data_IF_724914231899
#
_entry.id   IF_724914231899
#
_cell.length_a   1.000
_cell.length_b   1.000
_cell.length_c   1.000
_cell.angle_alpha   90.00
_cell.angle_beta   90.00
_cell.angle_gamma   90.00
#
_symmetry.space_group_name_H-M   'P 1'
#
loop_
_entity.id
_entity.type
_entity.pdbx_description
1 polymer ?
#
# COMPACT_ATOMS: atom_id res chain seq x y z
N UNK A 1 -69.01 21.59 31.51
CA UNK A 1 -68.27 20.67 30.21
C UNK A 1 -67.76 21.46 29.10
N UNK A 2 -66.44 21.43 29.19
CA UNK A 2 -65.67 22.03 28.59
C UNK A 2 -65.25 20.90 27.53
N UNK A 3 -65.47 21.16 26.05
CA UNK A 3 -64.65 20.52 24.90
C UNK A 3 -63.07 20.86 24.57
N UNK A 4 -62.23 19.78 24.37
CA UNK A 4 -61.12 20.04 23.90
C UNK A 4 -61.10 20.24 22.41
N UNK A 5 -60.29 21.22 21.92
CA UNK A 5 -59.90 21.23 20.23
C UNK A 5 -58.52 20.06 19.87
N UNK A 6 -58.37 19.76 18.96
CA UNK A 6 -56.91 19.06 18.84
C UNK A 6 -56.09 19.51 18.27
N UNK A 7 -54.94 19.48 18.80
CA UNK A 7 -53.87 19.91 17.94
C UNK A 7 -53.49 19.38 16.88
N UNK A 8 -52.92 20.09 15.61
CA UNK A 8 -52.45 19.75 14.78
C UNK A 8 -50.60 20.01 14.51
N UNK A 9 -50.59 18.93 14.39
CA UNK A 9 -48.95 18.70 14.17
C UNK A 9 -48.40 19.04 12.85
N UNK A 10 -48.34 20.22 12.14
CA UNK A 10 -47.56 19.87 11.58
C UNK A 10 -45.90 19.37 10.78
N UNK A 11 -46.09 18.01 10.12
CA UNK A 11 -44.84 17.70 9.93
C UNK A 11 -44.55 18.10 8.82
N UNK A 12 -43.16 19.07 9.44
CA UNK A 12 -41.87 19.62 7.98
C UNK A 12 -41.33 18.88 7.45
N UNK A 13 -41.43 18.44 6.18
CA UNK A 13 -40.12 17.80 5.78
C UNK A 13 -39.18 18.50 5.30
N UNK A 14 -38.10 18.28 6.21
CA UNK A 14 -36.60 18.42 5.83
C UNK A 14 -35.91 18.11 4.79
N UNK A 15 -36.14 18.43 3.83
CA UNK A 15 -35.49 18.35 2.02
C UNK A 15 -33.86 17.86 2.50
N UNK A 16 -33.18 16.61 2.38
CA UNK A 16 -32.06 16.37 2.74
C UNK A 16 -31.57 16.99 1.37
N UNK A 17 -30.92 17.49 0.98
CA UNK A 17 -29.94 18.00 -0.04
C UNK A 17 -29.16 17.02 -0.33
N UNK A 18 -29.23 15.68 -0.95
CA UNK A 18 -27.83 15.22 -1.05
C UNK A 18 -26.89 15.94 -2.15
N UNK A 19 -26.11 16.46 -1.57
CA UNK A 19 -24.38 16.48 -2.52
C UNK A 19 -23.97 15.54 -3.36
N UNK A 20 -23.64 15.57 -3.98
CA UNK A 20 -23.32 14.12 -5.16
C UNK A 20 -21.91 14.91 -5.09
N UNK A 21 -20.69 14.66 -4.00
CA UNK A 21 -19.67 15.00 -4.21
C UNK A 21 -18.98 13.90 -5.68
N UNK A 22 -18.98 14.83 -6.75
CA UNK A 22 -17.97 14.30 -7.72
C UNK A 22 -16.62 14.46 -7.61
N UNK A 23 -15.90 12.99 -6.96
CA UNK A 23 -14.25 13.55 -6.97
C UNK A 23 -14.02 13.12 -8.07
N UNK A 24 -13.65 14.34 -9.18
CA UNK A 24 -12.48 14.20 -10.05
C UNK A 24 -11.39 13.63 -9.69
N UNK A 25 -11.44 12.20 -10.41
CA UNK A 25 -10.60 11.32 -10.69
C UNK A 25 -10.58 11.73 -12.11
N UNK A 26 -10.03 12.45 -12.79
CA UNK A 26 -9.76 13.03 -14.23
C UNK A 26 -9.13 13.97 -14.43
N UNK A 27 -7.63 14.24 -13.64
CA UNK A 27 -6.47 15.22 -14.66
C UNK A 27 -5.70 14.69 -14.80
N UNK A 28 -4.84 13.38 -15.19
CA UNK A 28 -3.18 12.98 -15.30
C UNK A 28 -3.06 12.05 -16.62
N UNK A 29 -3.97 11.94 -17.56
CA UNK A 29 -3.80 11.46 -19.01
C UNK A 29 -4.15 12.20 -20.31
N UNK A 30 -3.66 13.70 -20.10
CA UNK A 30 -3.63 14.20 -21.23
C UNK A 30 -2.48 14.91 -21.20
N UNK A 31 -1.24 14.78 -21.10
CA UNK A 31 -0.09 15.31 -20.95
C UNK A 31 1.12 14.34 -21.95
N UNK A 32 0.86 13.55 -22.71
CA UNK A 32 1.83 12.62 -22.94
C UNK A 32 1.60 12.44 -24.81
N UNK A 33 1.10 12.94 -25.10
CA UNK A 33 0.70 13.36 -26.55
C UNK A 33 0.54 14.14 -27.54
N UNK A 34 1.59 14.86 -27.28
CA UNK A 34 1.97 16.20 -28.08
C UNK A 34 3.81 16.62 -28.12
N UNK A 35 4.70 15.79 -27.89
CA UNK A 35 6.08 15.50 -28.27
C UNK A 35 6.48 14.40 -28.66
N UNK A 36 5.69 13.58 -29.82
CA UNK A 36 6.46 12.75 -31.28
C UNK A 36 5.50 13.40 -32.43
N UNK A 37 7.11 14.30 -32.67
CA UNK A 37 6.92 15.14 -34.58
C UNK A 37 7.43 15.80 -34.61
N UNK A 38 8.62 15.56 -34.56
CA UNK A 38 9.85 16.62 -35.62
C UNK A 38 11.40 16.07 -34.93
N UNK A 39 11.69 14.92 -35.61
CA UNK A 39 13.14 14.56 -35.75
C UNK A 39 13.28 13.77 -37.30
N UNK A 40 12.74 13.79 -38.31
CA UNK A 40 13.13 13.50 -39.34
C UNK A 40 13.93 14.64 -40.37
N UNK A 41 14.63 14.56 -40.38
CA UNK A 41 15.54 15.25 -41.42
C UNK A 41 17.20 15.94 -41.48
N UNK A 42 18.07 14.63 -42.28
CA UNK A 42 19.10 14.73 -41.60
C UNK A 42 19.97 13.76 -41.68
N UNK A 43 19.74 12.78 -43.48
CA UNK A 43 21.02 11.92 -43.84
C UNK A 43 22.04 12.71 -44.40
N UNK A 44 23.36 12.24 -43.64
CA UNK A 44 24.24 12.32 -44.64
C UNK A 44 25.77 11.38 -44.48
N UNK A 45 26.38 10.86 -44.80
CA UNK A 45 27.30 10.08 -45.40
C UNK A 45 28.44 9.77 -44.40
N UNK A 46 28.91 8.48 -44.17
CA UNK A 46 30.18 7.93 -43.72
C UNK A 46 31.32 8.13 -44.59
N UNK A 47 32.71 7.98 -44.12
CA UNK A 47 33.19 7.28 -44.70
C UNK A 47 33.80 6.28 -43.54
N UNK A 48 34.04 5.10 -44.01
CA UNK A 48 34.74 3.90 -43.35
C UNK A 48 36.01 4.17 -43.13
N UNK A 49 36.36 2.89 -42.30
CA UNK A 49 37.85 2.27 -42.08
C UNK A 49 39.02 3.14 -41.13
N UNK A 50 39.27 2.35 -40.10
CA UNK A 50 40.82 1.79 -39.96
C UNK A 50 40.70 0.58 -38.39
N UNK A 51 41.02 -0.43 -38.41
CA UNK A 51 41.40 -1.26 -37.55
C UNK A 51 42.75 -0.87 -37.34
N UNK A 52 43.33 -1.00 -36.09
CA UNK A 52 44.71 -2.11 -35.77
C UNK A 52 44.39 -2.36 -34.13
N UNK A 53 45.00 -3.58 -34.35
CA UNK A 53 45.68 -3.97 -32.95
C UNK A 53 45.21 -4.27 -31.44
N UNK A 54 45.38 -5.81 -31.00
CA UNK A 54 45.56 -5.60 -29.80
C UNK A 54 45.93 -4.98 -28.59
N UNK A 55 45.18 -5.18 -27.29
CA UNK A 55 45.96 -4.67 -26.21
C UNK A 55 45.07 -5.40 -25.24
N UNK A 56 46.06 -6.71 -24.62
CA UNK A 56 45.63 -7.33 -23.07
C UNK A 56 44.76 -6.52 -21.91
N UNK A 57 43.65 -6.86 -22.11
CA UNK A 57 43.06 -6.36 -20.85
C UNK A 57 43.62 -6.38 -19.27
N UNK A 58 43.95 -5.86 -18.71
CA UNK A 58 44.02 -5.85 -17.29
C UNK A 58 42.65 -5.48 -16.25
N UNK A 59 42.71 -6.21 -15.48
CA UNK A 59 41.08 -6.71 -14.70
C UNK A 59 40.32 -5.55 -14.37
N UNK A 60 39.49 -5.10 -14.62
CA UNK A 60 38.39 -4.53 -13.91
C UNK A 60 37.61 -5.33 -13.43
N UNK A 61 37.56 -5.48 -12.06
CA UNK A 61 36.39 -5.89 -11.21
C UNK A 61 35.01 -5.01 -11.58
N UNK A 62 33.72 -6.17 -11.66
CA UNK A 62 32.86 -6.24 -11.47
C UNK A 62 32.68 -4.99 -10.91
N UNK A 63 31.74 -4.12 -11.55
CA UNK A 63 30.63 -3.36 -10.85
C UNK A 63 29.34 -3.70 -9.76
N UNK A 64 29.64 -3.58 -8.86
CA UNK A 64 29.07 -4.61 -7.81
C UNK A 64 26.94 -4.36 -7.80
N UNK A 65 26.43 -5.85 -7.90
CA UNK A 65 25.70 -5.71 -8.11
C UNK A 65 24.74 -5.51 -6.45
N UNK A 66 23.43 -4.65 -6.67
CA UNK A 66 22.93 -4.38 -5.60
C UNK A 66 23.46 -5.03 -4.39
N UNK A 67 23.78 -5.05 -3.29
CA UNK A 67 24.17 -5.94 -2.13
C UNK A 67 22.43 -6.01 -1.74
N UNK A 68 21.43 -6.95 -1.74
CA UNK A 68 20.43 -7.11 -0.78
C UNK A 68 20.87 -7.39 0.23
N UNK A 69 20.53 -6.65 1.16
CA UNK A 69 20.59 -6.45 2.78
C UNK A 69 19.56 -7.16 3.70
N UNK A 70 19.78 -8.40 3.51
CA UNK A 70 19.01 -9.10 4.94
C UNK A 70 18.30 -8.10 6.41
N UNK A 71 16.92 -8.58 6.04
CA UNK A 71 16.76 -8.02 7.50
C UNK A 71 16.83 -8.63 8.50
N UNK A 72 17.66 -7.81 9.83
CA UNK A 72 17.93 -8.55 10.75
C UNK A 72 16.69 -8.91 11.85
N UNK A 73 16.55 -9.69 11.98
CA UNK A 73 15.79 -10.49 12.99
C UNK A 73 14.20 -11.42 12.44
N UNK A 74 14.80 -12.08 11.31
CA UNK A 74 13.89 -13.34 11.26
C UNK A 74 14.86 -14.59 11.32
N UNK A 75 14.30 -15.60 11.46
CA UNK A 75 14.70 -17.03 11.13
C UNK A 75 15.53 -16.91 9.77
N UNK A 76 16.97 -17.38 9.57
CA UNK A 76 17.42 -17.08 8.13
C UNK A 76 17.13 -17.99 7.13
N UNK A 77 16.70 -19.68 8.14
CA UNK A 77 16.38 -20.98 6.98
C UNK A 77 14.72 -20.68 7.23
N UNK A 78 14.21 -19.75 7.64
CA UNK A 78 12.53 -19.52 7.05
C UNK A 78 12.51 -18.02 6.97
N UNK A 79 13.08 -17.52 6.98
CA UNK A 79 12.49 -15.33 6.42
C UNK A 79 12.77 -15.58 4.93
N UNK A 80 11.42 -15.14 4.11
CA UNK A 80 11.37 -14.75 3.08
C UNK A 80 12.64 -13.51 2.28
N UNK A 81 12.68 -13.68 1.57
CA UNK A 81 14.18 -12.94 0.73
C UNK A 81 13.28 -11.19 0.38
N UNK A 82 13.60 -10.48 1.02
CA UNK A 82 12.99 -8.78 1.80
C UNK A 82 14.40 -8.20 0.74
N UNK A 83 13.96 -7.36 -0.16
CA UNK A 83 14.71 -6.14 -0.72
C UNK A 83 14.51 -5.00 -0.25
N UNK A 84 15.26 -4.25 0.37
CA UNK A 84 15.48 -3.08 1.37
C UNK A 84 14.75 -2.10 0.41
N UNK A 85 14.18 -1.31 0.53
CA UNK A 85 13.64 0.13 -0.45
C UNK A 85 13.39 0.93 0.33
N UNK A 86 13.72 1.76 1.27
CA UNK A 86 12.90 2.59 2.25
C UNK A 86 12.68 4.01 1.85
N UNK A 87 11.08 4.81 1.51
CA UNK A 87 10.92 5.33 1.51
C UNK A 87 11.73 6.52 2.26
N UNK A 88 11.35 7.66 1.88
CA UNK A 88 12.58 9.25 2.41
C UNK A 88 11.41 9.06 3.72
N UNK A 89 11.60 8.74 4.94
CA UNK A 89 10.92 8.67 6.11
C UNK A 89 11.96 9.74 7.69
N UNK A 90 12.00 10.71 7.07
CA UNK A 90 12.70 11.95 7.85
C UNK A 90 11.94 12.16 8.74
N UNK A 91 12.70 13.35 9.24
CA UNK A 91 12.30 13.86 11.11
C UNK A 91 10.81 14.67 10.84
N UNK A 92 10.90 15.40 9.48
CA UNK A 92 9.15 15.82 8.92
C UNK A 92 8.21 14.53 9.19
N UNK A 93 8.64 13.69 8.22
CA UNK A 93 7.36 12.71 8.08
C UNK A 93 6.84 11.75 9.34
N UNK A 94 7.86 11.59 10.02
CA UNK A 94 7.75 11.23 11.63
C UNK A 94 7.10 12.28 12.28
N UNK A 95 7.36 13.74 12.16
CA UNK A 95 6.64 14.31 13.19
C UNK A 95 5.10 14.27 12.45
N UNK A 96 4.84 14.62 10.86
CA UNK A 96 3.50 14.27 10.52
C UNK A 96 2.74 13.55 10.99
N UNK A 97 3.04 11.87 10.99
CA UNK A 97 3.24 10.69 11.43
C UNK A 97 2.49 10.93 12.90
N UNK A 98 3.41 11.45 13.99
CA UNK A 98 3.05 11.56 14.83
C UNK A 98 1.77 12.46 15.68
N UNK A 99 1.82 13.90 15.31
CA UNK A 99 0.16 14.09 14.96
C UNK A 99 -0.86 14.06 14.56
N UNK A 100 -0.83 13.10 13.44
CA UNK A 100 -1.84 12.03 12.78
C UNK A 100 -2.32 11.36 14.02
N UNK A 101 -1.54 10.65 14.26
CA UNK A 101 -1.45 9.69 15.42
C UNK A 101 -2.05 10.20 17.00
N UNK A 102 -1.81 11.80 17.23
CA UNK A 102 -2.91 11.88 17.85
C UNK A 102 -4.35 12.17 18.03
N UNK A 103 -4.41 13.39 16.76
CA UNK A 103 -5.65 13.68 16.23
C UNK A 103 -6.49 12.33 16.31
N UNK A 104 -6.16 11.57 15.54
CA UNK A 104 -6.87 9.77 15.12
C UNK A 104 -6.76 8.93 16.34
N UNK A 105 -5.74 8.54 17.16
CA UNK A 105 -6.01 7.52 18.54
C UNK A 105 -5.58 8.03 19.45
N UNK A 106 -5.48 9.62 19.71
CA UNK A 106 -5.12 9.91 20.92
C UNK A 106 -3.72 10.24 21.64
N UNK A 107 -2.65 9.07 20.91
CA UNK A 107 -1.36 9.12 21.64
C UNK A 107 -0.52 9.94 20.47
N UNK A 108 0.53 10.97 20.53
CA UNK A 108 1.33 11.22 20.02
C UNK A 108 3.16 10.72 19.54
N UNK A 109 2.63 9.50 18.65
CA UNK A 109 3.69 8.74 18.40
C UNK A 109 3.79 8.22 16.78
N UNK A 110 4.93 8.31 16.37
CA UNK A 110 5.33 7.68 14.85
C UNK A 110 5.88 6.26 14.99
N UNK A 111 5.89 5.85 16.52
CA UNK A 111 6.12 4.38 16.22
C UNK A 111 5.11 3.56 16.17
N UNK A 112 5.31 1.57 15.94
CA UNK A 112 4.59 0.71 16.00
C UNK A 112 4.77 0.01 16.65
N UNK A 113 4.12 -0.91 17.62
CA UNK A 113 3.98 -2.14 17.94
C UNK A 113 3.06 -2.65 17.29
N UNK A 114 3.31 -3.85 16.25
CA UNK A 114 2.06 -4.37 15.42
C UNK A 114 1.39 -5.18 16.53
N UNK A 115 0.39 -5.36 15.97
CA UNK A 115 -0.90 -6.53 16.53
C UNK A 115 -1.80 -7.28 15.36
N UNK A 116 -1.46 -6.32 14.26
CA UNK A 116 -2.47 -6.44 13.15
C UNK A 116 -1.69 -6.55 11.73
N UNK A 117 -2.07 -7.37 10.88
CA UNK A 117 -1.63 -7.32 9.24
C UNK A 117 -3.04 -6.94 8.93
N UNK A 118 -3.22 -6.24 7.59
CA UNK A 118 -4.01 -5.48 6.70
C UNK A 118 -3.38 -5.84 5.43
N UNK A 119 -3.77 -6.57 4.54
CA UNK A 119 -3.89 -6.88 3.10
C UNK A 119 -4.30 -5.79 2.32
N UNK A 120 -3.73 -5.51 1.02
CA UNK A 120 -4.17 -4.00 0.47
C UNK A 120 -3.89 -5.01 -1.15
N UNK A 121 -4.04 -3.90 -2.13
CA UNK A 121 -3.70 -4.10 -3.72
C UNK A 121 -3.10 -2.97 -4.16
N UNK A 122 -2.25 -2.43 -4.29
CA UNK A 122 -1.67 -1.02 -4.76
C UNK A 122 -2.41 0.05 -5.87
N UNK A 123 -3.68 -0.41 -6.14
CA UNK A 123 -4.23 0.18 -7.66
C UNK A 123 -3.32 0.78 -8.71
N UNK A 124 -2.31 -0.17 -9.04
CA UNK A 124 -0.87 -0.08 -10.14
C UNK A 124 -0.52 -1.40 -10.85
N UNK A 125 -0.26 -1.17 -11.58
CA UNK A 125 0.53 -2.49 -12.83
C UNK A 125 1.86 -2.92 -11.80
N UNK A 126 2.62 -2.04 -11.27
CA UNK A 126 3.80 -1.93 -11.21
C UNK A 126 4.33 -1.69 -9.79
N UNK A 127 5.43 -2.27 -9.26
CA UNK A 127 6.06 -1.90 -8.25
C UNK A 127 6.45 -0.42 -8.18
N UNK A 128 6.97 0.19 -9.52
CA UNK A 128 8.03 1.28 -9.73
C UNK A 128 6.90 2.69 -9.19
N UNK A 129 5.34 2.18 -9.58
CA UNK A 129 4.55 3.23 -10.07
C UNK A 129 3.69 3.14 -8.60
N UNK A 130 3.55 2.33 -7.78
CA UNK A 130 3.23 2.10 -6.38
C UNK A 130 4.03 2.52 -5.10
N UNK A 131 5.24 2.57 -5.62
CA UNK A 131 6.54 3.15 -4.70
C UNK A 131 6.45 4.49 -4.84
N UNK A 132 6.60 4.84 -6.17
CA UNK A 132 6.45 6.87 -6.14
C UNK A 132 5.33 7.33 -5.51
N UNK A 133 4.12 6.71 -5.92
CA UNK A 133 3.20 7.22 -4.86
C UNK A 133 3.14 7.17 -3.37
N UNK A 134 3.80 6.32 -2.88
CA UNK A 134 4.05 5.97 -1.46
C UNK A 134 5.52 6.98 -1.08
N UNK A 135 6.03 7.53 -1.96
CA UNK A 135 7.63 8.13 -1.96
C UNK A 135 6.99 9.90 -1.65
N UNK A 136 6.26 10.28 -2.90
CA UNK A 136 5.58 11.52 -2.68
C UNK A 136 4.92 12.24 -1.47
N UNK A 137 4.30 11.44 -0.60
CA UNK A 137 3.93 12.47 0.71
C UNK A 137 2.97 13.30 0.66
N UNK A 138 2.03 13.18 -0.35
CA UNK A 138 0.94 14.25 -0.94
C UNK A 138 0.07 13.67 -0.09
N UNK A 139 -1.25 14.80 0.54
CA UNK A 139 -1.41 15.01 2.14
C UNK A 139 -2.73 13.89 1.00
N UNK A 140 -3.00 12.72 1.90
CA UNK A 140 -4.37 11.98 1.84
C UNK A 140 -5.23 12.59 2.67
N UNK A 141 -6.83 12.59 1.87
CA UNK A 141 -7.94 12.80 2.56
C UNK A 141 -7.70 14.44 3.63
N UNK A 142 -7.27 15.56 2.89
CA UNK A 142 -6.33 16.65 3.57
C UNK A 142 -5.53 16.85 4.52
N UNK A 143 -4.98 15.30 4.75
CA UNK A 143 -3.86 15.31 5.86
C UNK A 143 -3.01 14.69 5.70
N UNK A 144 -1.32 15.35 6.09
CA UNK A 144 -0.23 14.57 6.33
C UNK A 144 -0.02 13.60 7.52
N UNK A 145 0.73 12.90 7.35
CA UNK A 145 1.28 12.31 5.88
C UNK A 145 0.84 11.79 4.61
N UNK A 146 0.89 11.80 4.06
CA UNK A 146 0.32 10.77 2.36
C UNK A 146 0.33 9.70 3.19
N UNK A 147 -0.51 8.63 2.29
CA UNK A 147 -0.20 7.62 2.07
C UNK A 147 1.08 6.18 2.63
N UNK A 148 1.34 5.25 2.87
CA UNK A 148 2.39 4.16 2.55
C UNK A 148 2.18 3.28 2.88
N UNK A 149 2.85 2.53 2.65
CA UNK A 149 3.04 0.94 2.99
C UNK A 149 4.15 0.19 3.97
N UNK A 150 4.05 -1.02 4.37
CA UNK A 150 5.21 -1.60 4.98
C UNK A 150 6.09 -2.37 4.19
N UNK A 151 4.97 -3.10 3.05
CA UNK A 151 6.02 -4.39 2.18
C UNK A 151 4.78 -3.69 1.04
N UNK A 152 5.57 -3.82 0.18
CA UNK A 152 4.79 -4.25 -1.42
C UNK A 152 5.22 -5.60 -2.28
N UNK A 153 4.40 -6.28 -2.64
CA UNK A 153 4.58 -7.68 -3.23
C UNK A 153 4.37 -7.50 -4.65
N UNK A 154 5.67 -7.82 -6.02
CA UNK A 154 6.00 -7.72 -7.12
C UNK A 154 5.30 -9.22 -7.38
N UNK A 155 4.78 -8.51 -8.92
CA UNK A 155 3.83 -9.64 -9.34
C UNK A 155 4.64 -11.37 -9.60
N UNK A 156 5.96 -10.99 -9.58
CA UNK A 156 7.27 -11.84 -9.59
C UNK A 156 7.07 -12.64 -8.33
N UNK A 157 6.30 -12.27 -7.23
CA UNK A 157 6.77 -12.32 -5.92
C UNK A 157 8.05 -11.69 -4.82
N UNK A 158 8.51 -10.53 -5.42
CA UNK A 158 9.64 -10.43 -5.13
C UNK A 158 8.87 -8.99 -3.91
N UNK A 159 9.44 -9.25 -2.95
CA UNK A 159 9.36 -8.56 -1.58
C UNK A 159 9.97 -7.36 -1.67
N UNK A 160 8.99 -6.34 -1.20
CA UNK A 160 10.03 -4.76 -1.16
C UNK A 160 9.51 -4.26 0.43
N UNK A 161 10.82 -3.79 1.50
CA UNK A 161 10.41 -3.27 2.79
C UNK A 161 10.68 -1.56 2.36
N UNK A 162 8.95 -1.25 2.24
CA UNK A 162 9.17 0.33 1.84
C UNK A 162 9.02 1.39 3.20
N UNK A 163 8.69 0.65 4.70
CA UNK A 163 8.90 1.04 5.84
C UNK A 163 8.91 0.20 6.88
N UNK A 164 10.06 0.18 7.56
CA UNK A 164 9.89 -0.75 9.06
C UNK A 164 8.69 -0.95 9.83
N UNK A 165 8.57 -2.31 9.79
CA UNK A 165 7.03 -2.67 10.23
C UNK A 165 7.20 -2.44 12.08
N UNK A 166 7.76 -1.46 12.41
CA UNK A 166 7.85 -0.47 13.68
C UNK A 166 7.73 0.77 13.96
N UNK A 167 7.40 1.38 12.27
CA UNK A 167 7.03 2.73 12.14
C UNK A 167 5.89 2.56 11.65
N UNK A 168 5.20 3.49 12.11
CA UNK A 168 3.69 3.89 11.52
C UNK A 168 3.32 4.55 10.60
N UNK A 169 2.70 3.47 9.32
CA UNK A 169 2.45 3.98 8.31
C UNK A 169 0.49 4.03 7.84
N UNK A 170 0.75 4.76 7.13
CA UNK A 170 -0.81 5.79 7.00
C UNK A 170 -1.56 4.96 5.48
N UNK A 171 -2.13 3.82 5.96
CA UNK A 171 -2.32 2.44 5.14
C UNK A 171 -4.07 2.46 5.30
N UNK A 172 -4.70 2.37 6.53
CA UNK A 172 -6.04 1.69 6.26
C UNK A 172 -6.16 2.53 7.79
N UNK A 173 -7.63 3.50 7.67
CA UNK A 173 -8.05 4.42 8.91
C UNK A 173 -8.56 3.86 9.63
N UNK A 174 -8.12 3.72 11.20
CA UNK A 174 -8.72 3.67 12.35
C UNK A 174 -7.81 2.57 13.10
N UNK A 175 -6.95 1.66 11.81
CA UNK A 175 -6.18 1.16 12.70
C UNK A 175 -4.64 1.01 12.21
N UNK A 176 -3.82 2.36 11.91
CA UNK A 176 -2.35 2.99 10.88
C UNK A 176 -1.66 2.13 12.89
N UNK A 177 -2.27 2.72 14.09
CA UNK A 177 -1.68 2.44 14.94
C UNK A 177 -1.55 0.93 15.71
N UNK A 178 -2.01 0.32 14.97
CA UNK A 178 -1.82 -1.07 15.46
C UNK A 178 -1.47 -2.56 13.68
N UNK A 179 -1.36 -1.79 13.04
CA UNK A 179 -1.28 -2.44 11.83
C UNK A 179 0.10 -2.57 11.14
N UNK A 180 0.64 -4.03 10.45
CA UNK A 180 1.18 -3.81 9.14
C UNK A 180 0.62 -3.97 7.89
N UNK A 181 0.96 -3.10 6.97
CA UNK A 181 0.06 -2.95 5.68
C UNK A 181 1.14 -3.84 4.19
N UNK A 182 0.61 -4.45 3.81
CA UNK A 182 1.12 -5.44 2.93
C UNK A 182 0.12 -5.12 1.71
N UNK A 183 1.01 -4.22 0.46
CA UNK A 183 0.72 -4.44 -0.80
C UNK A 183 0.85 -5.73 -2.08
N UNK A 184 -0.16 -5.84 -2.31
CA UNK A 184 0.15 -6.70 -3.76
C UNK A 184 -0.04 -5.54 -4.81
N UNK A 185 1.09 -5.90 -5.71
CA UNK A 185 0.82 -5.38 -6.84
C UNK A 185 0.13 -5.76 -8.09
N UNK A 186 -1.19 -5.16 -8.02
CA UNK A 186 -2.32 -5.58 -8.91
C UNK A 186 -3.20 -4.09 -9.16
N UNK A 187 -3.78 -3.64 -10.36
CA UNK A 187 -4.81 -2.86 -10.93
C UNK A 187 -6.43 -3.82 -10.39
N UNK A 188 -7.24 -2.80 -10.53
CA UNK A 188 -8.66 -3.68 -10.47
C UNK A 188 -9.03 -3.24 -12.48
N UNK A 189 -8.14 -2.31 -12.46
CA UNK A 189 -8.53 -2.24 -14.61
C UNK A 189 -10.01 -1.78 -14.66
N UNK A 190 -10.87 -1.07 -13.44
CA UNK A 190 -11.75 -1.15 -14.05
C UNK A 190 -13.31 -1.92 -13.47
N UNK A 191 -12.50 -3.18 -12.77
CA UNK A 191 -13.20 -4.72 -12.54
C UNK A 191 -13.41 -4.32 -11.13
N UNK A 192 -14.45 -5.31 -10.68
CA UNK A 192 -14.75 -5.21 -9.30
C UNK A 192 -13.66 -6.11 -7.91
N UNK A 193 -13.64 -5.09 -7.42
CA UNK A 193 -12.58 -5.24 -6.46
C UNK A 193 -12.10 -6.73 -6.29
N UNK A 194 -12.99 -7.68 -5.23
CA UNK A 194 -12.77 -8.94 -5.65
C UNK A 194 -12.06 -9.78 -6.79
N UNK A 195 -12.04 -9.47 -8.05
CA UNK A 195 -11.52 -9.84 -9.46
C UNK A 195 -10.63 -9.37 -8.78
N UNK A 196 -9.59 -8.31 -8.74
CA UNK A 196 -8.27 -8.09 -8.76
C UNK A 196 -7.54 -8.32 -7.71
N UNK A 197 -8.49 -9.18 -5.89
CA UNK A 197 -7.94 -10.04 -5.31
C UNK A 197 -7.50 -11.71 -6.11
N UNK A 198 -8.65 -11.89 -6.79
CA UNK A 198 -8.59 -13.60 -6.96
C UNK A 198 -7.71 -13.70 -8.38
N UNK A 199 -6.84 -11.79 -8.82
CA UNK A 199 -5.81 -11.96 -9.68
C UNK A 199 -4.45 -12.36 -8.83
N UNK A 200 -4.37 -11.77 -8.06
CA UNK A 200 -3.32 -11.87 -6.95
C UNK A 200 -3.36 -13.12 -6.51
N UNK A 201 -4.67 -13.72 -6.19
CA UNK A 201 -4.37 -15.24 -5.42
C UNK A 201 -4.30 -16.38 -6.55
N UNK A 202 -4.35 -16.17 -7.85
CA UNK A 202 -3.95 -17.00 -8.66
C UNK A 202 -2.32 -16.97 -9.68
N UNK A 203 -1.50 -15.80 -8.74
CA UNK A 203 0.12 -15.38 -9.30
C UNK A 203 0.95 -16.24 -8.39
N UNK A 204 0.92 -17.80 -8.21
CA UNK A 204 1.54 -19.27 -7.69
C UNK A 204 2.89 -17.75 -6.67
N UNK A 205 3.58 -17.23 -7.58
CA UNK A 205 5.16 -16.95 -7.28
C UNK A 205 4.14 -15.65 -6.00
N UNK A 206 3.35 -14.79 -6.13
CA UNK A 206 3.03 -13.20 -5.45
C UNK A 206 2.54 -13.72 -4.32
N UNK A 207 1.14 -15.03 -4.24
CA UNK A 207 1.05 -15.27 -3.38
C UNK A 207 1.69 -16.20 -1.83
N UNK A 208 2.66 -16.60 -2.73
CA UNK A 208 3.21 -17.66 -1.88
C UNK A 208 4.48 -17.06 -1.70
N UNK A 209 5.24 -15.80 -1.91
CA UNK A 209 6.03 -14.12 -1.60
C UNK A 209 4.92 -13.90 0.26
N UNK A 210 3.30 -13.54 -0.50
CA UNK A 210 3.12 -13.14 0.44
C UNK A 210 2.67 -13.81 1.78
N UNK A 211 2.63 -15.30 1.75
CA UNK A 211 2.34 -16.60 3.04
C UNK A 211 3.64 -16.31 3.84
N UNK A 212 4.80 -16.28 3.20
CA UNK A 212 5.70 -16.58 4.04
C UNK A 212 6.57 -14.94 4.26
N UNK A 213 5.72 -13.87 3.78
CA UNK A 213 6.20 -12.92 4.29
C UNK A 213 5.24 -12.91 6.04
N UNK A 214 4.02 -13.22 5.63
CA UNK A 214 2.87 -13.13 6.72
C UNK A 214 3.18 -13.89 8.21
N UNK A 215 3.43 -15.06 7.62
CA UNK A 215 4.03 -16.20 8.54
C UNK A 215 5.79 -15.56 9.39
N UNK A 216 6.38 -14.79 8.68
CA UNK A 216 7.55 -14.58 9.27
C UNK A 216 7.55 -13.25 10.41
N UNK A 217 6.18 -12.68 9.77
CA UNK A 217 5.76 -11.22 10.67
C UNK A 217 5.07 -11.54 12.13
N UNK A 218 3.97 -13.32 11.68
CA UNK A 218 3.52 -13.29 12.82
C UNK A 218 4.07 -14.10 13.50
N UNK A 219 5.55 -14.97 13.18
CA UNK A 219 6.46 -15.13 14.41
C UNK A 219 7.32 -14.30 14.96
N UNK A 220 7.76 -12.89 14.39
CA UNK A 220 8.27 -11.95 14.78
C UNK A 220 7.06 -11.11 15.99
N UNK A 221 6.26 -11.27 15.70
CA UNK A 221 5.26 -10.07 16.58
C UNK A 221 4.33 -10.92 17.25
N UNK A 222 4.16 -11.63 16.94
CA UNK A 222 2.83 -12.71 18.02
C UNK A 222 1.59 -12.28 17.21
N UNK A 223 1.32 -12.06 15.97
CA UNK A 223 0.50 -12.02 15.57
C UNK A 223 -0.42 -12.93 14.83
N UNK A 224 -1.61 -13.29 15.36
CA UNK A 224 -2.59 -14.70 14.94
C UNK A 224 -2.85 -14.30 14.01
N UNK A 225 -3.32 -15.44 13.26
CA UNK A 225 -4.24 -15.84 11.88
C UNK A 225 -5.62 -14.75 11.46
N UNK A 226 -6.33 -15.05 12.62
CA UNK A 226 -6.98 -13.98 12.84
C UNK A 226 -7.08 -12.25 13.08
N UNK A 227 -6.00 -11.81 13.22
CA UNK A 227 -5.39 -10.71 13.00
C UNK A 227 -4.86 -10.52 11.85
N UNK A 228 -4.59 -11.45 10.73
CA UNK A 228 -4.58 -11.46 9.56
C UNK A 228 -5.92 -10.52 8.78
N UNK A 229 -6.39 -9.51 8.49
CA UNK A 229 -7.44 -8.41 7.92
C UNK A 229 -7.22 -8.65 6.59
N UNK A 230 -8.49 -8.19 5.40
CA UNK A 230 -8.31 -7.35 4.54
C UNK A 230 -8.34 -6.04 4.92
N UNK A 231 -8.20 -5.07 3.67
CA UNK A 231 -8.81 -3.40 4.05
C UNK A 231 -10.40 -3.58 4.30
N UNK A 232 -11.00 -4.14 3.47
CA UNK A 232 -12.49 -4.02 3.58
C UNK A 232 -12.97 -4.80 5.19
N UNK A 233 -11.94 -5.03 5.54
CA UNK A 233 -12.52 -5.76 7.08
C UNK A 233 -12.27 -4.57 8.24
N UNK A 234 -11.96 -3.71 7.88
CA UNK A 234 -11.11 -2.83 8.42
C UNK A 234 -12.21 -2.20 10.08
N UNK A 235 -13.50 -1.63 9.43
CA UNK A 235 -14.37 -1.10 10.16
C UNK A 235 -14.96 -2.21 11.56
N UNK A 236 -14.72 -3.44 10.97
CA UNK A 236 -15.24 -4.56 12.33
C UNK A 236 -14.25 -5.40 12.99
N UNK A 237 -12.71 -4.63 12.49
CA UNK A 237 -11.65 -5.20 13.65
C UNK A 237 -11.55 -4.90 14.70
N UNK A 238 -11.20 -6.08 15.74
CA UNK A 238 -10.76 -5.61 17.04
C UNK A 238 -10.13 -4.23 17.00
N UNK A 239 -10.16 -3.09 18.22
CA UNK A 239 -8.89 -2.28 18.01
C UNK A 239 -9.18 -1.00 17.30
N UNK A 240 -10.42 -1.11 16.39
CA UNK A 240 -10.43 -0.23 15.29
C UNK A 240 -10.86 1.08 16.26
N UNK A 241 -10.36 2.14 15.84
CA UNK A 241 -10.43 3.50 16.83
C UNK A 241 -10.06 4.64 16.09
N UNK A 242 -11.01 5.97 15.74
CA UNK A 242 -10.78 6.89 15.08
C UNK A 242 -11.45 8.11 15.73
N UNK A 243 -10.62 8.92 16.59
CA UNK A 243 -11.44 10.23 17.28
C UNK A 243 -12.06 11.24 16.10
N UNK A 244 -11.40 11.45 14.88
CA UNK A 244 -12.39 12.30 13.91
C UNK A 244 -13.24 11.64 13.16
N UNK A 245 -14.04 10.59 14.03
CA UNK A 245 -15.16 9.51 13.43
C UNK A 245 -14.60 8.69 11.85
N UNK A 246 -13.04 8.80 11.42
CA UNK A 246 -13.31 8.69 9.72
C UNK A 246 -13.49 7.31 10.33
N UNK A 247 -14.41 6.34 8.90
CA UNK A 247 -14.56 5.03 8.65
C UNK A 247 -13.94 4.48 7.85
N UNK A 248 -13.27 3.68 7.17
CA UNK A 248 -12.98 2.84 6.03
C UNK A 248 -13.66 2.70 4.74
N UNK A 249 -13.35 3.18 3.96
CA UNK A 249 -14.43 3.13 2.64
C UNK A 249 -14.08 2.07 1.58
N UNK A 250 -12.60 1.58 1.49
CA UNK A 250 -11.82 0.57 0.58
C UNK A 250 -12.65 -0.90 0.51
N UNK A 251 -12.47 -1.58 -0.54
CA UNK A 251 -13.18 -3.07 -0.50
C UNK A 251 -12.64 -4.02 -1.33
N UNK A 252 -10.65 -3.81 -1.04
CA UNK A 252 -9.73 -4.50 -1.65
C UNK A 252 -9.54 -5.92 -0.04
N UNK A 253 -9.42 -6.88 -0.99
CA UNK A 253 -9.42 -7.97 0.46
C UNK A 253 -10.70 -8.17 0.96
N UNK A 254 -11.90 -8.32 0.74
CA UNK A 254 -12.94 -8.76 1.67
C UNK A 254 -12.94 -10.01 2.67
N UNK A 255 -13.59 -10.68 3.25
CA UNK A 255 -13.44 -11.89 4.16
C UNK A 255 -13.52 -13.16 3.25
N UNK A 256 -14.02 -13.09 2.02
CA UNK A 256 -14.26 -14.76 1.35
C UNK A 256 -12.87 -14.77 1.07
N UNK A 257 -11.64 -14.14 0.31
CA UNK A 257 -10.51 -13.72 -0.04
C UNK A 257 -9.33 -13.64 1.00
N UNK A 258 -9.71 -13.49 2.38
CA UNK A 258 -8.79 -13.39 3.32
C UNK A 258 -8.68 -14.73 4.00
N UNK A 259 -9.69 -15.56 4.43
CA UNK A 259 -10.47 -16.91 5.08
C UNK A 259 -9.86 -18.10 3.64
N UNK A 260 -9.68 -17.70 2.39
CA UNK A 260 -8.83 -18.21 1.17
C UNK A 260 -7.26 -18.01 1.31
N UNK A 261 -6.73 -16.58 1.77
CA UNK A 261 -5.23 -16.42 1.87
C UNK A 261 -5.04 -17.14 3.24
N UNK A 262 -5.91 -16.97 4.40
CA UNK A 262 -5.23 -17.25 5.86
C UNK A 262 -5.36 -19.20 5.72
N UNK A 263 -6.33 -19.95 4.74
CA UNK A 263 -6.46 -21.35 4.79
C UNK A 263 -4.72 -22.02 3.97
N UNK A 264 -3.87 -20.83 3.37
CA UNK A 264 -2.41 -21.25 3.01
C UNK A 264 -1.49 -21.05 4.54
N UNK A 265 -1.51 -20.59 4.80
CA UNK A 265 -0.73 -20.11 6.49
C UNK A 265 -0.65 -21.64 6.95
N UNK A 266 0.38 -21.55 7.11
CA UNK A 266 0.63 -23.47 8.37
C UNK A 266 1.10 -23.24 8.99
N UNK A 267 0.80 -21.66 9.98
CA UNK A 267 1.14 -21.92 11.74
C UNK A 267 -0.02 -21.43 11.92
N UNK A 268 -0.90 -22.77 12.51
CA UNK A 268 -1.56 -23.08 13.63
C UNK A 268 -0.92 -22.28 14.83
N UNK A 269 -1.38 -21.38 15.77
CA UNK A 269 -0.75 -21.45 17.02
C UNK A 269 -0.22 -22.74 17.72
#
# INVERSE_FOLDING_TARGET
VKGSAPYAGGVRRLAMATAAMVVLLGAGVALETALVGQAERGAETAPALTTPTSGTPTGGAPAGEPTATVTTGLDPAVAPRIVVDHLEFGAARKAETAAYAKRHYGTATWRLTPTLIVLHYTESDTYASARSLFESDVPNRGELPGACSHYVIDKDGTIHELVPPTVMCRHTVGLNHLAIGIEFVQSSSGHDPRWAVQQVLRRRAQVAAGVALVEALQRRFSISDESVIGHAMANDAKGFRDLEGWRNDHLDWQRPEVVQFRSMLTMSP
#
